data_IF_741423916630
#
_entry.id   IF_741423916630
#
_cell.length_a   1.000
_cell.length_b   1.000
_cell.length_c   1.000
_cell.angle_alpha   90.00
_cell.angle_beta   90.00
_cell.angle_gamma   90.00
#
_symmetry.space_group_name_H-M   'P 1'
#
loop_
_entity.id
_entity.type
_entity.pdbx_description
1 polymer ?
#
# COMPACT_ATOMS: atom_id res chain seq x y z
N UNK A 1 22.06 -13.03 -6.57
CA UNK A 1 21.32 -12.17 -6.35
C UNK A 1 20.91 -11.95 -4.89
N UNK A 2 20.87 -11.06 -3.58
CA UNK A 2 21.02 -11.32 -2.45
C UNK A 2 19.67 -11.73 -1.75
N UNK A 3 19.43 -12.60 -1.41
CA UNK A 3 18.07 -13.42 -0.71
C UNK A 3 17.54 -12.24 -0.04
N UNK A 4 17.74 -11.03 0.22
CA UNK A 4 16.92 -10.10 1.08
C UNK A 4 16.07 -9.19 0.12
N UNK A 5 16.42 -8.76 -1.08
CA UNK A 5 16.03 -8.26 -2.54
C UNK A 5 14.55 -9.29 -2.46
N UNK A 6 14.97 -10.26 -2.87
CA UNK A 6 13.85 -11.19 -2.94
C UNK A 6 12.63 -11.25 -2.21
N UNK A 7 13.17 -10.87 -1.14
CA UNK A 7 11.93 -11.18 0.45
C UNK A 7 10.97 -9.85 -0.01
N UNK A 8 12.21 -8.48 -0.08
CA UNK A 8 10.88 -7.28 -0.36
C UNK A 8 9.86 -7.15 -1.30
N UNK A 9 10.79 -7.94 -2.64
CA UNK A 9 9.47 -8.16 -3.73
C UNK A 9 8.67 -9.07 -3.77
N UNK A 10 8.64 -9.83 -2.66
CA UNK A 10 7.39 -10.76 -2.40
C UNK A 10 6.83 -10.30 -1.86
N UNK A 11 6.99 -9.71 -0.62
CA UNK A 11 5.80 -8.72 0.22
C UNK A 11 5.19 -7.64 -0.38
N UNK A 12 6.22 -6.68 -1.35
CA UNK A 12 5.76 -5.91 -1.96
C UNK A 12 4.38 -6.40 -2.92
N UNK A 13 4.60 -7.29 -3.82
CA UNK A 13 3.39 -7.89 -4.29
C UNK A 13 2.20 -8.65 -3.71
N UNK A 14 2.41 -9.23 -2.72
CA UNK A 14 1.45 -9.90 -1.44
C UNK A 14 0.37 -7.86 -0.90
N UNK A 15 1.44 -7.26 -0.58
CA UNK A 15 0.81 -5.63 -0.24
C UNK A 15 -0.26 -5.36 -1.53
N UNK A 16 -0.12 -5.85 -2.81
CA UNK A 16 -0.63 -5.29 -4.05
C UNK A 16 -1.80 -6.24 -3.92
N UNK A 17 -1.63 -7.28 -3.99
CA UNK A 17 -2.96 -8.17 -4.22
C UNK A 17 -3.63 -7.63 -2.86
N UNK A 18 -3.54 -7.48 -1.81
CA UNK A 18 -3.87 -7.26 -0.34
C UNK A 18 -4.94 -5.92 -0.94
N UNK A 19 -4.39 -5.17 -1.62
CA UNK A 19 -5.36 -3.67 -1.73
C UNK A 19 -6.13 -3.80 -2.95
N UNK A 20 -5.65 -4.70 -4.17
CA UNK A 20 -6.90 -5.10 -5.37
C UNK A 20 -7.90 -6.02 -4.47
N UNK A 21 -7.76 -6.37 -3.31
CA UNK A 21 -8.58 -7.41 -2.77
C UNK A 21 -9.53 -6.62 -1.40
N UNK A 22 -9.36 -5.24 -1.06
CA UNK A 22 -9.77 -4.49 -0.19
C UNK A 22 -9.26 -5.16 1.20
N UNK A 23 -8.05 -6.02 1.53
CA UNK A 23 -7.69 -6.51 2.76
C UNK A 23 -7.18 -5.34 3.55
N UNK A 24 -7.94 -4.37 3.95
CA UNK A 24 -6.86 -3.35 4.36
C UNK A 24 -6.25 -4.20 6.15
N UNK A 25 -6.62 -4.95 6.86
CA UNK A 25 -6.04 -5.18 7.86
C UNK A 25 -4.85 -6.30 7.62
N UNK A 26 -4.68 -7.01 6.83
CA UNK A 26 -3.58 -7.50 5.64
C UNK A 26 -2.67 -6.66 5.48
N UNK A 27 -2.86 -5.69 4.25
CA UNK A 27 -2.30 -4.99 4.26
C UNK A 27 -1.41 -4.02 5.26
N UNK A 28 -1.74 -3.88 6.85
CA UNK A 28 -0.64 -3.41 7.78
C UNK A 28 0.11 -4.02 7.89
N UNK A 29 -0.61 -5.41 8.35
CA UNK A 29 0.51 -6.00 8.60
C UNK A 29 1.90 -6.71 7.46
N UNK A 30 1.66 -6.64 6.67
CA UNK A 30 2.24 -6.82 5.54
C UNK A 30 3.28 -5.70 5.50
N UNK A 31 2.63 -4.44 5.30
CA UNK A 31 3.02 -3.00 5.33
C UNK A 31 4.80 -3.13 6.45
N UNK A 32 4.22 -3.05 7.84
CA UNK A 32 5.34 -3.12 8.92
C UNK A 32 6.09 -4.37 8.73
N UNK A 33 5.89 -5.62 8.37
CA UNK A 33 7.12 -6.28 7.88
C UNK A 33 8.20 -5.81 6.59
N UNK A 34 7.28 -5.69 5.45
CA UNK A 34 7.88 -5.09 4.49
C UNK A 34 9.02 -4.07 4.76
N UNK A 35 8.64 -3.09 5.18
CA UNK A 35 9.74 -1.80 6.17
C UNK A 35 10.83 -1.96 6.80
N UNK A 36 10.50 -3.48 7.85
CA UNK A 36 11.81 -3.94 8.16
C UNK A 36 12.52 -4.98 7.70
N UNK A 37 11.55 -5.47 6.49
CA UNK A 37 13.03 -6.17 5.55
C UNK A 37 13.61 -5.18 4.73
N UNK A 38 13.08 -4.32 4.11
CA UNK A 38 13.80 -3.02 3.57
C UNK A 38 15.25 -2.82 4.16
N UNK A 39 14.63 -2.14 5.37
CA UNK A 39 15.73 -1.72 6.46
C UNK A 39 16.70 -2.44 6.66
N UNK A 40 16.48 -3.83 6.87
CA UNK A 40 17.58 -4.81 6.92
C UNK A 40 18.51 -5.37 5.67
N UNK A 41 17.98 -4.96 4.50
CA UNK A 41 18.34 -5.48 3.25
C UNK A 41 19.30 -4.14 3.27
N UNK A 42 18.97 -2.93 3.80
CA UNK A 42 19.82 -1.75 3.02
C UNK A 42 20.88 -2.11 4.19
N UNK A 43 21.02 -2.01 5.00
CA UNK A 43 22.22 -2.27 5.99
C UNK A 43 23.14 -3.71 5.48
N UNK A 44 22.41 -4.71 5.08
CA UNK A 44 23.39 -5.76 4.70
C UNK A 44 24.29 -5.26 2.92
N UNK A 45 22.94 -4.62 2.36
CA UNK A 45 24.04 -4.07 1.15
C UNK A 45 24.81 -2.99 1.87
N UNK A 46 24.87 -2.40 2.19
CA UNK A 46 25.72 -1.43 2.89
C UNK A 46 26.95 -1.75 3.33
N UNK A 47 27.05 -3.18 3.94
CA UNK A 47 27.75 -4.19 4.69
C UNK A 47 28.64 -4.79 3.19
N UNK A 48 27.75 -5.23 2.39
CA UNK A 48 28.39 -6.47 1.12
C UNK A 48 28.84 -5.79 -0.05
N UNK A 49 28.54 -4.57 -0.13
CA UNK A 49 29.30 -4.15 -1.66
C UNK A 49 29.60 -2.37 -1.77
N UNK A 50 30.45 -2.54 -2.81
CA UNK A 50 30.73 -1.36 -3.45
C UNK A 50 29.74 -0.27 -3.86
N UNK A 51 29.75 1.00 -3.54
CA UNK A 51 28.41 2.08 -3.81
C UNK A 51 27.32 1.74 -4.95
N UNK A 52 28.22 0.83 -6.01
CA UNK A 52 26.98 1.82 -7.19
C UNK A 52 25.84 0.60 -7.31
N UNK A 53 25.58 -0.94 -6.81
CA UNK A 53 25.22 -1.75 -6.68
C UNK A 53 24.13 -1.26 -5.93
N UNK A 54 24.31 -0.70 -5.05
CA UNK A 54 22.91 -0.14 -3.86
C UNK A 54 22.16 0.47 -4.52
N UNK A 55 22.91 1.76 -5.09
CA UNK A 55 22.21 2.87 -5.60
C UNK A 55 20.84 2.32 -6.80
N UNK A 56 21.59 1.64 -7.64
CA UNK A 56 20.11 0.84 -8.67
C UNK A 56 19.19 0.03 -7.62
N UNK A 57 19.68 -0.53 -6.89
CA UNK A 57 18.73 -1.20 -5.87
C UNK A 57 17.59 -0.69 -5.08
N UNK A 58 18.30 0.66 -4.31
CA UNK A 58 17.58 1.16 -3.91
C UNK A 58 16.59 2.62 -4.80
N UNK A 59 17.14 2.73 -6.39
CA UNK A 59 15.89 3.26 -7.13
C UNK A 59 14.96 2.30 -7.81
N UNK A 60 15.37 1.49 -7.64
CA UNK A 60 14.37 0.42 -8.21
C UNK A 60 12.59 0.26 -7.04
N UNK A 61 13.72 0.37 -5.54
CA UNK A 61 12.74 0.29 -4.97
C UNK A 61 12.21 1.48 -4.31
N UNK A 62 12.57 2.63 -4.37
CA UNK A 62 11.73 3.99 -4.28
C UNK A 62 10.16 4.30 -5.44
N UNK A 63 10.89 3.51 -6.78
CA UNK A 63 10.34 3.37 -7.72
C UNK A 63 8.44 2.58 -7.62
N UNK A 64 8.96 1.13 -6.91
CA UNK A 64 7.93 0.68 -6.44
C UNK A 64 6.86 0.88 -5.03
N UNK A 65 7.73 1.53 -4.47
CA UNK A 65 7.20 2.71 -3.53
C UNK A 65 5.78 3.87 -3.84
N UNK A 66 6.36 4.77 -5.05
CA UNK A 66 5.79 5.84 -5.13
C UNK A 66 4.88 5.01 -6.78
N UNK A 67 4.69 3.78 -7.37
CA UNK A 67 3.82 3.60 -7.15
C UNK A 67 2.96 3.25 -6.26
N UNK A 68 3.01 2.28 -5.61
CA UNK A 68 1.93 2.30 -4.66
C UNK A 68 1.39 2.87 -3.51
N UNK A 69 2.10 4.02 -3.77
CA UNK A 69 1.58 5.25 -2.98
C UNK A 69 0.59 5.84 -3.62
N UNK A 70 0.75 6.45 -5.34
CA UNK A 70 -0.50 6.36 -6.41
C UNK A 70 -1.34 5.12 -6.34
N UNK A 71 -1.35 4.00 -6.09
CA UNK A 71 -2.37 3.06 -5.87
C UNK A 71 -3.30 3.22 -4.71
N UNK A 72 -2.66 3.72 -3.66
CA UNK A 72 -3.23 3.59 -2.88
C UNK A 72 -3.91 5.29 -2.10
N UNK A 73 -3.67 6.34 -3.06
CA UNK A 73 -4.10 7.51 -3.09
C UNK A 73 -5.51 7.50 -3.86
N UNK A 74 -5.58 6.15 -5.00
CA UNK A 74 -6.73 6.14 -6.02
C UNK A 74 -7.82 5.42 -5.25
N UNK A 75 -7.59 4.31 -4.10
CA UNK A 75 -8.09 3.41 -3.56
C UNK A 75 -8.92 4.43 -2.02
N UNK A 76 -7.84 5.40 -1.79
CA UNK A 76 -8.39 6.38 -0.70
C UNK A 76 -9.75 7.14 -1.59
N UNK A 77 -9.45 7.81 -2.57
CA UNK A 77 -10.57 8.25 -3.61
C UNK A 77 -11.36 7.82 -4.19
N UNK A 78 -11.83 6.57 -4.21
CA UNK A 78 -12.57 5.64 -4.56
C UNK A 78 -12.97 5.18 -3.41
N UNK A 79 -13.04 5.19 -2.23
CA UNK A 79 -13.41 5.22 -0.92
C UNK A 79 -13.90 6.00 -0.20
N UNK A 80 -13.44 7.13 -0.57
CA UNK A 80 -14.28 8.78 -0.14
C UNK A 80 -15.65 9.17 -1.19
N UNK A 81 -15.77 8.83 -2.47
CA UNK A 81 -17.02 8.80 -3.18
C UNK A 81 -17.44 8.01 -2.86
N UNK A 82 -17.77 6.75 -2.27
CA UNK A 82 -18.85 5.40 -2.11
C UNK A 82 -18.87 5.99 -0.46
N UNK A 83 -18.55 6.42 0.30
CA UNK A 83 -18.77 7.05 1.79
C UNK A 83 -19.66 8.33 1.30
N UNK A 84 -19.51 9.58 0.85
CA UNK A 84 -20.30 10.58 0.41
C UNK A 84 -21.58 9.80 -0.43
N UNK A 85 -21.66 8.84 -1.50
CA UNK A 85 -22.76 8.37 -1.75
C UNK A 85 -23.59 7.69 -0.99
N UNK A 86 -23.16 6.86 0.18
CA UNK A 86 -24.00 6.73 1.43
C UNK A 86 -24.53 7.41 1.96
N UNK A 87 -23.80 8.46 2.71
CA UNK A 87 -24.46 9.68 3.18
C UNK A 87 -25.54 10.20 2.50
N UNK A 88 -25.31 10.25 1.42
CA UNK A 88 -26.42 11.02 0.44
C UNK A 88 -27.59 10.14 0.16
N UNK A 89 -27.50 8.87 0.24
CA UNK A 89 -28.57 7.65 0.44
C UNK A 89 -29.32 7.90 1.65
N UNK A 90 -28.22 8.19 3.24
CA UNK A 90 -29.03 8.23 4.35
C UNK A 90 -29.60 9.61 4.43
N UNK A 91 -29.31 10.80 3.88
CA UNK A 91 -29.89 12.02 3.68
C UNK A 91 -31.26 11.63 3.09
N UNK A 92 -31.22 11.24 2.31
CA UNK A 92 -32.41 10.65 1.07
C UNK A 92 -33.85 9.93 1.86
N UNK A 93 -32.95 8.68 2.39
CA UNK A 93 -34.07 7.75 2.91
C UNK A 93 -34.77 8.57 4.35
N UNK A 94 -34.05 9.53 5.05
CA UNK A 94 -34.19 10.44 5.98
C UNK A 94 -35.40 10.81 5.43
N UNK A 95 -35.28 12.08 5.08
CA UNK A 95 -36.02 12.88 4.40
C UNK A 95 -37.31 12.09 3.83
N UNK A 96 -37.71 11.15 3.46
CA UNK A 96 -38.78 10.32 2.47
C UNK A 96 -39.57 9.71 3.93
N UNK A 97 -38.97 8.94 5.02
CA UNK A 97 -39.35 8.78 6.25
C UNK A 97 -40.18 10.39 7.27
N UNK A 98 -39.31 10.53 6.73
CA UNK A 98 -40.00 12.56 7.60
C UNK A 98 -41.32 13.17 6.72
N UNK A 99 -41.19 12.72 5.57
CA UNK A 99 -42.41 13.18 4.58
C UNK A 99 -43.61 12.08 4.98
N UNK A 100 -43.68 11.03 5.10
CA UNK A 100 -44.46 10.29 5.19
C UNK A 100 -45.39 9.77 6.29
N UNK A 101 -44.24 10.60 7.71
CA UNK A 101 -44.79 11.11 9.52
C UNK A 101 -45.14 12.28 9.27
#
# INVERSE_FOLDING_TARGET
>A
MSNCYLTCLNLSALMEQAIQKRAWDQLQYLQARWQHEVASCIQTMEAEMERDDVLEKLMRLLEDVQQKTQLLEAAMQALSREHQQQLAGLQKTRTYLRAES
#
